data_IF_376226459016
#
_entry.id   IF_376226459016
#
_cell.length_a   1.000
_cell.length_b   1.000
_cell.length_c   1.000
_cell.angle_alpha   90.00
_cell.angle_beta   90.00
_cell.angle_gamma   90.00
#
_symmetry.space_group_name_H-M   'P 1'
#
loop_
_entity.id
_entity.type
_entity.pdbx_description
1 polymer ?
#
# COMPACT_ATOMS: atom_id res chain seq x y z
N UNK A 1 18.29 -56.50 -3.40
CA UNK A 1 17.79 -55.88 -2.23
C UNK A 1 18.17 -54.35 -2.28
N UNK A 2 17.19 -54.13 -3.26
CA UNK A 2 17.51 -52.27 -3.74
C UNK A 2 16.46 -51.10 -2.70
N UNK A 3 17.04 -50.51 -2.49
CA UNK A 3 16.31 -49.33 -1.38
C UNK A 3 16.15 -48.63 -1.93
N UNK A 4 14.47 -48.04 -1.95
CA UNK A 4 14.27 -47.30 -2.44
C UNK A 4 14.17 -45.76 -2.11
N UNK A 5 14.81 -44.84 -3.22
CA UNK A 5 14.87 -43.27 -2.78
C UNK A 5 14.13 -42.82 -2.38
N UNK A 6 13.72 -42.64 -1.25
CA UNK A 6 12.78 -41.48 -0.57
C UNK A 6 13.30 -40.05 -0.47
N UNK A 7 12.56 -39.41 -0.56
CA UNK A 7 12.28 -38.19 0.15
C UNK A 7 13.56 -36.67 -0.53
N UNK A 8 12.97 -36.70 -2.12
CA UNK A 8 13.61 -35.26 -2.81
C UNK A 8 12.56 -34.34 -1.82
N UNK A 9 12.96 -33.38 -0.97
CA UNK A 9 12.68 -32.53 -0.26
C UNK A 9 12.05 -31.54 -1.36
N UNK A 10 10.88 -31.26 -1.28
CA UNK A 10 10.24 -30.14 -1.90
C UNK A 10 10.93 -28.47 -2.15
N UNK A 11 11.27 -28.54 -2.64
CA UNK A 11 12.16 -27.20 -3.04
C UNK A 11 11.39 -26.55 -3.85
N UNK A 12 10.31 -25.70 -2.85
CA UNK A 12 9.58 -24.68 -3.66
C UNK A 12 9.09 -23.44 -2.17
N UNK A 13 9.88 -22.92 -1.39
CA UNK A 13 9.56 -22.01 -0.65
C UNK A 13 10.33 -20.89 -1.63
N UNK A 14 9.56 -20.19 -2.58
CA UNK A 14 9.99 -18.75 -3.60
C UNK A 14 9.72 -18.26 -2.35
N UNK A 15 10.68 -17.45 -2.15
CA UNK A 15 11.25 -16.22 -1.72
C UNK A 15 11.04 -15.10 -2.68
N UNK A 16 9.99 -14.51 -2.98
CA UNK A 16 9.58 -14.02 -3.92
C UNK A 16 11.10 -12.93 -3.82
N UNK A 17 11.73 -12.69 -4.47
CA UNK A 17 13.15 -11.64 -5.39
C UNK A 17 12.61 -10.34 -4.74
N UNK A 18 13.04 -9.36 -3.83
CA UNK A 18 12.14 -8.37 -3.33
C UNK A 18 11.86 -7.51 -4.79
N UNK A 19 12.78 -8.14 -6.04
CA UNK A 19 12.60 -7.47 -7.15
C UNK A 19 10.99 -7.84 -8.11
N UNK A 20 11.05 -9.17 -7.94
CA UNK A 20 10.18 -9.41 -8.30
C UNK A 20 8.76 -8.68 -7.87
N UNK A 21 8.32 -8.74 -6.74
CA UNK A 21 7.68 -8.15 -5.80
C UNK A 21 6.86 -6.42 -6.17
N UNK A 22 8.31 -5.79 -6.54
CA UNK A 22 8.16 -4.61 -7.18
C UNK A 22 7.67 -4.23 -8.13
N UNK A 23 7.96 -5.06 -9.42
CA UNK A 23 7.51 -5.46 -10.67
C UNK A 23 6.43 -5.84 -10.51
N UNK A 24 5.77 -6.58 -10.14
CA UNK A 24 4.15 -7.03 -9.80
C UNK A 24 3.45 -5.68 -8.89
N UNK A 25 3.67 -5.01 -8.37
CA UNK A 25 2.65 -3.84 -7.63
C UNK A 25 3.18 -2.64 -8.67
N UNK A 26 4.34 -2.49 -9.77
CA UNK A 26 4.08 -1.67 -10.79
C UNK A 26 3.27 -2.00 -11.70
N UNK A 27 3.25 -3.30 -12.03
CA UNK A 27 2.61 -3.84 -13.16
C UNK A 27 0.58 -3.15 -12.73
N UNK A 28 0.38 -3.77 -11.54
CA UNK A 28 -0.82 -3.43 -11.41
C UNK A 28 -1.26 -1.60 -10.32
N UNK A 29 -0.41 -1.12 -10.62
CA UNK A 29 -0.56 0.32 -10.45
C UNK A 29 -0.62 1.04 -11.45
N UNK A 30 -0.24 0.71 -13.40
CA UNK A 30 0.02 0.79 -14.38
C UNK A 30 -1.60 0.47 -14.94
N UNK A 31 -1.98 -0.59 -14.10
CA UNK A 31 -3.19 -1.32 -14.56
C UNK A 31 -4.59 -0.31 -14.12
N UNK A 32 -4.27 0.01 -12.99
CA UNK A 32 -5.50 0.99 -11.97
C UNK A 32 -5.46 2.32 -12.51
N UNK A 33 -4.38 2.59 -12.79
CA UNK A 33 -4.07 4.21 -13.61
C UNK A 33 -4.60 3.98 -15.19
N UNK A 34 -4.61 3.09 -15.47
CA UNK A 34 -5.05 2.98 -17.25
C UNK A 34 -6.67 2.71 -17.06
N UNK A 35 -7.38 1.90 -15.64
CA UNK A 35 -8.82 1.93 -15.92
C UNK A 35 -9.26 3.31 -15.32
N UNK A 36 -8.64 3.52 -14.45
CA UNK A 36 -8.87 5.02 -14.05
C UNK A 36 -8.89 5.93 -15.38
N UNK A 37 -8.08 5.88 -16.26
CA UNK A 37 -7.95 6.86 -17.19
C UNK A 37 -8.70 6.67 -18.43
N UNK A 38 -8.94 5.57 -18.65
CA UNK A 38 -10.54 5.19 -19.47
C UNK A 38 -11.45 5.65 -18.83
N UNK A 39 -11.77 5.03 -17.47
CA UNK A 39 -13.31 5.71 -17.33
C UNK A 39 -13.13 7.47 -17.49
N UNK A 40 -12.02 7.99 -17.25
CA UNK A 40 -12.14 9.31 -17.15
C UNK A 40 -12.61 9.77 -18.75
N UNK A 41 -11.96 8.92 -19.79
CA UNK A 41 -11.86 9.47 -20.89
C UNK A 41 -13.39 8.86 -21.87
N UNK A 42 -14.02 8.10 -20.90
CA UNK A 42 -15.65 7.42 -21.61
C UNK A 42 -15.98 8.89 -20.84
N UNK A 43 -16.28 9.49 -19.91
CA UNK A 43 -16.98 10.65 -19.18
C UNK A 43 -16.73 11.47 -19.98
N UNK A 44 -15.35 12.09 -20.46
CA UNK A 44 -15.03 13.33 -21.38
C UNK A 44 -15.73 12.78 -22.86
N UNK A 45 -15.60 11.37 -23.77
CA UNK A 45 -15.92 11.13 -24.34
C UNK A 45 -17.73 10.65 -25.10
N UNK A 46 -18.17 10.13 -23.68
CA UNK A 46 -19.97 9.68 -24.52
C UNK A 46 -20.74 10.71 -23.97
N UNK A 47 -20.71 11.22 -22.75
CA UNK A 47 -21.57 12.21 -22.34
C UNK A 47 -22.04 13.32 -23.17
N UNK A 48 -21.36 14.16 -22.98
CA UNK A 48 -20.89 15.50 -23.13
C UNK A 48 -21.47 15.85 -24.55
N UNK A 49 -20.91 15.32 -25.67
CA UNK A 49 -21.02 15.15 -27.03
C UNK A 49 -22.86 14.83 -27.36
N UNK A 50 -23.37 14.29 -26.74
CA UNK A 50 -24.86 14.12 -27.09
C UNK A 50 -26.26 14.80 -26.30
N UNK A 51 -25.15 15.29 -25.33
CA UNK A 51 -26.27 16.14 -24.17
C UNK A 51 -26.47 17.73 -24.68
N UNK A 52 -25.09 18.11 -25.29
CA UNK A 52 -25.08 19.71 -25.64
C UNK A 52 -26.24 20.10 -26.18
N UNK A 53 -27.49 19.43 -27.51
CA UNK A 53 -28.55 19.70 -27.98
C UNK A 53 -29.62 19.66 -27.13
N UNK A 54 -29.65 19.07 -25.78
CA UNK A 54 -30.37 19.44 -24.88
C UNK A 54 -31.07 20.33 -24.04
N UNK A 55 -29.86 20.79 -23.69
CA UNK A 55 -29.96 21.64 -22.28
C UNK A 55 -30.48 23.15 -22.48
N UNK A 56 -31.44 23.16 -22.13
CA UNK A 56 -32.42 24.31 -22.54
C UNK A 56 -32.31 25.51 -21.38
N UNK A 57 -31.45 25.35 -20.31
CA UNK A 57 -32.02 26.30 -18.95
C UNK A 57 -30.49 26.18 -18.39
N UNK A 58 -30.20 27.14 -18.12
CA UNK A 58 -28.24 27.67 -17.69
C UNK A 58 -28.05 26.72 -15.93
N UNK A 59 -29.35 26.66 -15.50
CA UNK A 59 -29.00 26.13 -14.10
C UNK A 59 -28.69 24.46 -14.37
N UNK A 60 -29.31 23.89 -15.56
CA UNK A 60 -28.85 22.39 -15.78
C UNK A 60 -27.45 22.27 -15.95
N UNK A 61 -27.14 22.80 -17.19
CA UNK A 61 -25.67 23.37 -17.70
C UNK A 61 -24.85 23.30 -17.08
N UNK A 62 -24.82 23.84 -15.68
CA UNK A 62 -24.01 24.32 -14.29
C UNK A 62 -23.75 23.29 -13.52
N UNK A 63 -25.03 22.19 -13.17
CA UNK A 63 -25.61 21.13 -12.44
C UNK A 63 -24.74 19.93 -13.23
N UNK A 64 -25.16 19.83 -14.45
CA UNK A 64 -23.80 18.89 -15.24
C UNK A 64 -22.22 19.04 -15.35
N UNK A 65 -21.98 20.26 -15.70
CA UNK A 65 -20.56 20.76 -15.48
C UNK A 65 -19.90 20.62 -14.08
N UNK A 66 -20.61 21.06 -12.95
CA UNK A 66 -20.26 20.53 -11.88
C UNK A 66 -20.30 19.16 -11.04
N UNK A 67 -20.98 18.60 -11.69
CA UNK A 67 -21.05 16.81 -11.62
C UNK A 67 -19.81 16.10 -12.30
N UNK A 68 -19.47 16.33 -13.62
CA UNK A 68 -18.11 16.15 -14.00
C UNK A 68 -17.25 16.54 -13.39
N UNK A 69 -16.85 17.73 -13.01
CA UNK A 69 -15.88 18.06 -12.25
C UNK A 69 -15.32 17.61 -11.05
N UNK A 70 -16.84 17.23 -10.25
CA UNK A 70 -16.50 16.15 -8.98
C UNK A 70 -16.06 15.25 -9.51
N UNK A 71 -16.90 14.75 -10.07
CA UNK A 71 -16.43 13.67 -10.75
C UNK A 71 -14.56 12.92 -11.37
N UNK A 72 -14.26 14.08 -11.72
CA UNK A 72 -12.65 14.32 -12.49
C UNK A 72 -11.95 15.25 -11.24
N UNK A 73 -12.44 15.25 -10.41
CA UNK A 73 -11.38 14.98 -8.98
C UNK A 73 -11.66 13.95 -8.11
N UNK A 74 -12.91 13.28 -8.14
CA UNK A 74 -12.74 12.01 -7.35
C UNK A 74 -11.76 11.19 -8.06
N UNK A 75 -11.44 11.14 -9.51
CA UNK A 75 -10.69 10.69 -10.11
C UNK A 75 -8.72 11.36 -9.78
N UNK A 76 -8.93 11.76 -9.87
CA UNK A 76 -7.51 13.35 -9.66
C UNK A 76 -6.70 12.58 -8.42
N UNK A 77 -7.80 12.50 -7.29
CA UNK A 77 -7.66 12.40 -6.25
C UNK A 77 -7.36 10.61 -5.72
N UNK A 78 -7.93 9.87 -6.68
CA UNK A 78 -7.87 8.36 -6.28
C UNK A 78 -6.08 8.11 -7.27
N UNK A 79 -5.67 8.44 -8.00
CA UNK A 79 -4.15 8.89 -8.70
C UNK A 79 -3.45 9.21 -8.05
N UNK A 80 -3.27 10.64 -7.29
CA UNK A 80 -2.60 11.28 -5.96
C UNK A 80 -2.55 10.28 -5.08
N UNK A 81 -3.76 9.46 -4.00
CA UNK A 81 -3.15 8.40 -3.69
C UNK A 81 -2.56 7.50 -4.03
N UNK A 82 -2.76 6.51 -5.19
CA UNK A 82 -2.00 5.63 -5.68
C UNK A 82 -0.34 6.07 -5.70
N UNK A 83 -0.21 7.53 -6.22
CA UNK A 83 1.16 7.80 -6.41
C UNK A 83 1.98 7.85 -5.07
N UNK A 84 1.14 8.08 -3.61
CA UNK A 84 2.07 8.03 -2.86
C UNK A 84 2.42 6.80 -2.47
N UNK A 85 1.58 5.62 -3.09
CA UNK A 85 2.39 3.99 -2.45
C UNK A 85 3.24 3.94 -3.06
N UNK A 86 3.66 4.50 -4.19
CA UNK A 86 4.62 3.75 -5.48
C UNK A 86 5.80 4.30 -5.03
N UNK A 87 5.72 5.62 -3.94
CA UNK A 87 7.08 6.40 -3.29
C UNK A 87 7.70 5.36 -2.74
N UNK A 88 8.75 4.90 -2.99
CA UNK A 88 9.45 3.49 -2.07
C UNK A 88 9.95 4.31 -0.51
N UNK A 89 9.51 4.23 0.01
CA UNK A 89 10.16 4.65 2.34
C UNK A 89 10.75 3.28 2.32
N UNK A 90 11.73 4.12 2.56
CA UNK A 90 13.27 3.39 3.06
C UNK A 90 12.80 2.67 4.77
N UNK A 91 11.83 2.17 4.81
CA UNK A 91 11.67 1.57 6.67
C UNK A 91 12.82 1.20 7.14
N UNK A 92 12.92 1.84 8.63
CA UNK A 92 14.20 1.52 8.99
C UNK A 92 13.77 1.35 10.69
N UNK A 93 13.99 0.12 11.70
CA UNK A 93 13.86 0.27 12.76
C UNK A 93 13.75 1.80 13.62
N UNK A 94 14.40 2.86 13.02
CA UNK A 94 13.92 4.16 13.89
C UNK A 94 12.30 4.79 13.44
N UNK A 95 11.93 4.18 12.47
CA UNK A 95 10.35 4.53 12.32
C UNK A 95 9.62 4.08 13.09
N UNK A 96 9.86 2.73 14.34
CA UNK A 96 9.27 2.80 15.49
C UNK A 96 8.73 3.76 16.02
N UNK A 97 9.64 4.77 16.56
CA UNK A 97 9.29 5.71 17.04
C UNK A 97 8.28 6.87 16.74
N UNK A 98 7.58 6.30 15.68
CA UNK A 98 6.22 7.31 15.13
C UNK A 98 5.11 7.16 15.47
N UNK A 99 4.40 8.36 15.59
CA UNK A 99 3.24 7.98 16.14
C UNK A 99 2.34 7.10 15.84
N UNK A 100 2.25 6.43 15.16
CA UNK A 100 1.34 5.94 13.74
C UNK A 100 2.11 4.14 14.17
N UNK A 101 3.01 4.32 14.96
CA UNK A 101 3.73 2.69 15.39
C UNK A 101 2.99 2.65 16.68
N UNK A 102 2.76 3.41 17.42
CA UNK A 102 2.42 3.38 18.66
C UNK A 102 1.86 1.86 19.08
N UNK A 103 0.51 1.44 18.05
CA UNK A 103 -0.16 0.59 18.30
C UNK A 103 1.08 -1.16 18.41
N UNK A 104 2.46 -1.02 17.48
CA UNK A 104 3.47 -2.16 17.29
C UNK A 104 4.61 -2.14 18.42
N UNK A 105 4.82 -0.85 18.84
CA UNK A 105 5.50 -1.15 20.31
C UNK A 105 4.61 -1.34 21.35
N UNK A 106 3.83 -1.26 21.61
CA UNK A 106 2.53 -1.48 22.62
C UNK A 106 2.53 -3.28 22.51
N UNK A 107 2.40 -4.10 21.45
CA UNK A 107 2.82 -5.38 21.30
C UNK A 107 4.72 -5.69 21.45
N UNK A 108 5.40 -4.74 21.37
CA UNK A 108 6.86 -5.56 21.23
C UNK A 108 6.68 -5.12 23.19
N UNK A 109 6.54 -4.10 23.71
CA UNK A 109 6.81 -3.91 25.44
C UNK A 109 5.98 -4.88 25.93
N UNK A 110 4.82 -5.84 25.10
CA UNK A 110 4.38 -6.91 25.72
C UNK A 110 5.01 -8.22 25.64
N UNK A 111 6.25 -8.33 25.44
CA UNK A 111 7.00 -9.67 24.97
C UNK A 111 8.70 -9.05 24.08
N UNK A 112 9.07 -7.92 25.20
CA UNK A 112 10.43 -7.69 24.47
C UNK A 112 11.00 -8.58 24.30
N UNK A 113 11.81 -9.81 25.23
CA UNK A 113 12.46 -11.10 24.90
C UNK A 113 12.24 -11.50 23.66
N UNK A 114 10.91 -11.77 23.35
CA UNK A 114 10.38 -12.32 21.95
C UNK A 114 11.07 -11.72 21.18
N UNK A 115 11.66 -10.31 21.17
CA UNK A 115 11.71 -9.38 19.61
C UNK A 115 13.42 -9.06 19.72
N UNK A 116 13.27 -8.39 20.95
CA UNK A 116 15.36 -7.98 21.09
C UNK A 116 15.98 -9.44 21.68
N UNK A 117 15.37 -10.04 22.30
CA UNK A 117 16.45 -11.68 22.59
C UNK A 117 16.81 -10.91 24.29
N UNK A 118 18.38 -11.72 24.28
CA UNK A 118 18.93 -11.54 24.74
C UNK A 118 19.82 -9.74 25.35
N UNK A 119 19.68 -9.20 23.80
CA UNK A 119 20.80 -8.45 23.66
C UNK A 119 20.13 -6.76 24.41
N UNK A 120 18.97 -6.72 25.07
CA UNK A 120 18.58 -5.82 25.23
C UNK A 120 16.35 -5.17 25.60
N UNK A 121 16.04 -4.43 25.89
CA UNK A 121 15.40 -3.94 25.73
C UNK A 121 14.35 -3.02 24.52
N UNK A 122 15.79 -2.68 23.79
CA UNK A 122 15.31 -1.35 22.64
C UNK A 122 16.07 -2.00 21.27
N UNK A 123 15.37 -1.14 20.44
CA UNK A 123 16.12 -0.93 19.28
C UNK A 123 17.82 -0.65 19.26
N UNK A 124 17.91 0.31 19.96
CA UNK A 124 19.16 0.57 20.40
C UNK A 124 19.53 -0.05 20.69
N UNK A 125 19.39 -0.93 22.12
CA UNK A 125 20.11 -2.02 22.41
C UNK A 125 20.63 -3.31 21.64
N UNK A 126 19.59 -3.54 20.61
CA UNK A 126 20.12 -4.33 19.86
C UNK A 126 20.78 -4.30 18.80
N UNK A 127 21.00 -2.41 18.01
CA UNK A 127 22.39 -2.29 17.36
C UNK A 127 23.26 -1.96 17.86
N UNK A 128 23.01 -1.60 19.34
CA UNK A 128 24.67 -1.56 20.16
C UNK A 128 25.33 -3.28 20.09
N UNK A 129 24.55 -4.10 20.38
CA UNK A 129 25.07 -5.30 20.43
C UNK A 129 25.44 -5.79 18.97
N UNK A 130 24.69 -5.54 17.89
CA UNK A 130 25.27 -5.99 16.62
C UNK A 130 26.75 -5.11 16.42
N UNK A 131 26.51 -4.07 16.74
CA UNK A 131 28.50 -3.16 16.41
C UNK A 131 29.35 -3.92 17.59
N UNK A 132 28.95 -4.18 18.55
CA UNK A 132 29.76 -4.79 19.78
C UNK A 132 30.42 -6.25 19.41
N UNK A 133 29.32 -6.72 18.78
CA UNK A 133 30.16 -8.77 18.67
C UNK A 133 30.56 -8.19 16.81
N UNK A 134 30.76 -7.42 16.15
CA UNK A 134 31.67 -7.10 15.17
C UNK A 134 32.56 -6.44 15.23
N UNK A 135 32.62 -5.41 16.39
CA UNK A 135 34.03 -5.02 16.91
C UNK A 135 34.67 -6.42 17.53
N UNK A 136 34.37 -7.09 18.33
CA UNK A 136 34.93 -7.86 19.53
C UNK A 136 35.52 -9.57 18.53
N UNK A 137 34.79 -9.40 17.15
CA UNK A 137 34.94 -10.57 16.08
C UNK A 137 36.56 -10.31 15.54
N UNK A 138 36.62 -8.94 14.63
CA UNK A 138 37.17 -7.89 14.35
C UNK A 138 38.65 -7.83 14.97
N UNK A 139 38.38 -8.04 16.31
CA UNK A 139 39.49 -7.50 17.44
C UNK A 139 39.72 -8.79 17.67
N UNK A 140 39.16 -10.20 18.21
CA UNK A 140 39.68 -12.00 18.58
C UNK A 140 40.25 -11.93 17.09
N UNK A 141 39.83 -11.89 15.60
CA UNK A 141 40.70 -12.42 14.59
C UNK A 141 42.02 -11.68 14.71
N UNK A 142 42.11 -10.64 14.92
CA UNK A 142 43.63 -9.99 15.04
C UNK A 142 44.21 -10.60 16.08
N UNK A 143 43.75 -11.43 17.25
CA UNK A 143 44.59 -11.50 18.35
C UNK A 143 44.88 -12.97 17.77
N UNK A 144 44.03 -13.98 17.53
CA UNK A 144 43.82 -15.18 16.96
C UNK A 144 45.26 -15.10 15.68
N UNK A 145 45.17 -14.05 15.44
CA UNK A 145 46.72 -14.04 14.01
C UNK A 145 48.23 -14.04 14.71
N UNK A 146 48.10 -13.60 16.13
CA UNK A 146 49.36 -14.05 16.52
C UNK A 146 50.02 -14.71 17.01
N UNK A 147 48.90 -15.09 18.09
CA UNK A 147 48.76 -16.09 18.91
C UNK A 147 49.24 -17.86 18.60
N UNK A 148 50.48 -17.85 19.31
CA UNK A 148 51.28 -19.01 18.44
C UNK A 148 51.13 -20.86 19.73
N UNK A 149 50.56 -20.16 20.52
CA UNK A 149 50.37 -21.64 21.27
C UNK A 149 49.00 -22.19 21.57
N UNK A 150 48.89 -23.79 20.82
CA UNK A 150 47.85 -24.13 20.62
C UNK A 150 46.46 -23.98 21.55
N UNK A 151 47.03 -24.00 22.86
CA UNK A 151 46.04 -24.19 24.13
C UNK A 151 45.55 -22.69 23.93
N UNK A 152 45.79 -21.28 23.82
CA UNK A 152 45.55 -20.23 23.53
C UNK A 152 44.58 -19.71 22.25
N UNK A 153 44.97 -20.71 20.88
CA UNK A 153 44.53 -20.81 19.54
C UNK A 153 43.04 -21.25 19.64
N UNK A 154 42.71 -22.32 20.49
CA UNK A 154 41.53 -23.38 20.71
C UNK A 154 40.72 -22.33 21.62
N UNK A 155 40.95 -21.73 22.75
CA UNK A 155 40.33 -20.58 23.34
C UNK A 155 39.61 -19.57 22.32
N UNK A 156 40.51 -19.07 21.39
CA UNK A 156 40.42 -17.91 20.70
C UNK A 156 39.56 -18.12 19.86
N UNK A 157 39.50 -19.51 19.11
CA UNK A 157 38.84 -19.97 17.99
C UNK A 157 37.42 -20.35 18.20
N UNK A 158 37.32 -20.90 19.95
CA UNK A 158 35.90 -20.81 20.55
C UNK A 158 34.84 -19.91 20.73
N UNK A 159 35.90 -18.33 21.07
CA UNK A 159 35.48 -17.27 21.24
C UNK A 159 35.08 -16.40 20.04
N UNK A 160 35.60 -16.64 19.03
CA UNK A 160 35.16 -16.17 17.39
C UNK A 160 33.90 -16.79 16.78
N UNK A 161 33.82 -18.38 17.10
CA UNK A 161 32.52 -19.14 17.06
C UNK A 161 31.14 -18.30 17.70
N UNK A 162 31.24 -18.26 19.15
CA UNK A 162 30.50 -17.50 19.56
C UNK A 162 30.41 -15.92 19.47
N UNK A 163 31.49 -15.38 19.17
CA UNK A 163 31.32 -13.58 18.60
C UNK A 163 30.00 -13.92 17.38
N UNK A 164 30.59 -14.73 16.59
CA UNK A 164 29.99 -14.64 15.09
C UNK A 164 28.17 -15.87 15.43
N UNK A 165 27.94 -16.02 16.06
CA UNK A 165 26.57 -16.67 16.12
C UNK A 165 25.93 -15.87 16.86
N UNK A 166 26.45 -14.93 17.72
CA UNK A 166 26.00 -13.68 18.42
C UNK A 166 25.36 -13.12 17.31
N UNK A 167 26.29 -12.05 16.56
CA UNK A 167 26.39 -11.43 16.07
C UNK A 167 25.35 -11.69 14.41
N UNK A 168 25.34 -13.12 14.49
CA UNK A 168 24.17 -13.51 13.61
C UNK A 168 22.95 -13.53 13.98
N UNK A 169 22.58 -14.29 15.35
CA UNK A 169 21.46 -14.00 16.47
C UNK A 169 20.96 -12.42 16.10
N UNK A 170 21.68 -11.75 16.50
CA UNK A 170 21.60 -10.00 16.36
C UNK A 170 21.27 -9.42 15.28
N UNK A 171 21.47 -9.97 13.84
CA UNK A 171 21.02 -9.41 12.19
C UNK A 171 19.66 -9.98 12.10
N UNK A 172 19.56 -11.49 12.79
CA UNK A 172 18.63 -11.95 12.55
C UNK A 172 17.02 -11.37 12.90
N UNK A 173 17.44 -10.76 14.51
CA UNK A 173 15.84 -9.94 15.01
C UNK A 173 16.26 -9.26 14.51
N UNK A 174 17.10 -8.66 14.26
CA UNK A 174 16.66 -6.92 13.76
C UNK A 174 16.30 -6.77 12.08
N UNK A 175 16.74 -8.16 11.34
CA UNK A 175 16.12 -8.09 10.04
C UNK A 175 14.36 -8.57 10.31
N UNK A 176 13.85 -9.49 11.53
CA UNK A 176 12.74 -9.49 11.33
C UNK A 176 12.15 -8.08 12.25
N UNK A 177 12.56 -7.51 13.13
CA UNK A 177 11.89 -5.76 13.37
C UNK A 177 11.81 -5.29 12.00
N UNK A 178 12.61 -4.88 11.01
CA UNK A 178 12.36 -4.66 9.89
C UNK A 178 11.42 -4.83 8.87
N UNK A 179 11.25 -6.26 9.10
CA UNK A 179 10.30 -6.52 8.38
C UNK A 179 8.79 -6.53 9.33
N UNK A 180 8.81 -6.88 10.72
CA UNK A 180 7.06 -6.27 11.01
C UNK A 180 7.18 -4.69 11.14
N UNK A 181 8.11 -3.80 11.19
CA UNK A 181 8.09 -2.64 10.96
C UNK A 181 7.06 -2.44 9.51
N UNK A 182 7.80 -3.00 8.22
CA UNK A 182 7.27 -2.85 7.32
C UNK A 182 5.88 -3.36 7.26
N UNK A 183 5.63 -4.33 7.46
CA UNK A 183 4.59 -5.37 7.48
C UNK A 183 3.28 -4.35 8.22
N UNK A 184 3.70 -3.60 9.12
CA UNK A 184 2.83 -2.77 9.90
C UNK A 184 2.56 -1.24 8.79
N UNK A 185 3.68 -0.89 8.52
CA UNK A 185 3.77 0.37 7.81
C UNK A 185 2.44 0.23 6.42
N UNK A 186 3.03 -1.17 5.60
CA UNK A 186 2.17 -1.65 4.40
C UNK A 186 0.51 -1.78 5.22
N UNK A 187 0.20 -2.28 6.49
CA UNK A 187 -1.11 -2.24 6.85
C UNK A 187 -1.77 -1.19 6.92
N UNK A 188 -1.13 -0.23 8.04
CA UNK A 188 -1.62 1.52 7.73
C UNK A 188 -1.44 2.12 6.53
N UNK A 189 -0.75 1.90 5.51
CA UNK A 189 -0.82 2.58 4.90
C UNK A 189 -2.27 2.05 3.56
N UNK A 190 -2.58 0.77 3.63
CA UNK A 190 -3.44 -0.09 3.03
C UNK A 190 -4.96 0.69 3.76
N UNK A 191 -5.00 0.47 4.73
CA UNK A 191 -6.24 0.62 5.53
C UNK A 191 -6.62 2.67 5.17
N UNK A 192 -5.58 3.48 5.40
CA UNK A 192 -5.87 4.65 4.51
C UNK A 192 -6.13 4.74 3.22
N UNK A 193 -5.43 4.21 2.42
CA UNK A 193 -5.64 3.84 0.75
C UNK A 193 -7.38 3.29 0.67
N UNK A 194 -7.45 2.26 1.61
CA UNK A 194 -9.57 1.83 1.24
C UNK A 194 -10.28 2.82 1.69
N UNK A 195 -9.74 3.55 2.97
CA UNK A 195 -10.63 4.89 2.98
C UNK A 195 -10.83 5.68 1.95
N UNK A 196 -9.46 6.21 1.32
CA UNK A 196 -9.73 7.28 0.38
C UNK A 196 -10.19 6.70 -0.96
N UNK A 197 -10.09 5.13 -0.98
CA UNK A 197 -11.26 4.61 -2.73
C UNK A 197 -12.37 4.43 -2.14
N UNK A 198 -12.90 4.41 -1.06
CA UNK A 198 -14.40 4.67 -0.78
C UNK A 198 -15.34 6.04 -0.95
N UNK A 199 -13.87 6.60 -0.19
CA UNK A 199 -14.13 8.67 -0.55
C UNK A 199 -14.53 8.87 -2.29
N UNK A 200 -13.70 7.99 -2.52
CA UNK A 200 -13.48 8.77 -3.76
C UNK A 200 -15.22 8.34 -4.59
N UNK A 201 -14.94 6.97 -4.78
CA UNK A 201 -16.01 5.83 -5.45
C UNK A 201 -17.59 6.61 -5.13
N UNK A 202 -17.50 7.15 -3.71
CA UNK A 202 -18.49 8.24 -3.21
C UNK A 202 -18.84 9.00 -3.93
N UNK A 203 -17.98 9.98 -4.29
CA UNK A 203 -17.57 11.14 -4.74
C UNK A 203 -18.07 10.77 -6.07
N UNK A 204 -17.86 10.33 -6.99
CA UNK A 204 -17.99 9.81 -8.32
C UNK A 204 -19.87 9.15 -8.86
N UNK A 205 -20.19 8.14 -7.38
CA UNK A 205 -21.08 8.21 -7.54
C UNK A 205 -22.08 9.01 -7.39
N UNK A 206 -21.86 10.03 -6.48
CA UNK A 206 -22.93 11.89 -6.31
C UNK A 206 -22.57 12.43 -7.91
N UNK A 207 -21.43 12.69 -8.03
CA UNK A 207 -21.67 13.07 -9.45
C UNK A 207 -22.04 12.93 -10.71
N UNK A 208 -22.24 10.93 -10.66
CA UNK A 208 -23.07 10.55 -11.81
C UNK A 208 -24.52 10.56 -11.50
N UNK A 209 -25.48 10.67 -10.12
CA UNK A 209 -26.53 10.46 -9.89
C UNK A 209 -27.03 12.04 -10.41
N UNK A 210 -25.82 13.06 -9.92
CA UNK A 210 -26.42 14.80 -10.22
C UNK A 210 -26.32 14.89 -11.87
N UNK A 211 -25.60 14.16 -12.46
CA UNK A 211 -25.18 14.46 -14.30
C UNK A 211 -26.66 13.70 -14.92
N UNK A 212 -26.92 12.53 -14.69
CA UNK A 212 -28.18 11.78 -14.60
C UNK A 212 -29.27 12.60 -14.45
N UNK A 213 -29.71 12.66 -12.99
CA UNK A 213 -30.81 13.70 -13.30
C UNK A 213 -30.72 15.18 -13.54
N UNK A 214 -30.05 15.78 -13.77
CA UNK A 214 -29.85 17.08 -14.44
C UNK A 214 -29.91 16.81 -16.44
N UNK A 215 -29.71 15.58 -16.79
CA UNK A 215 -30.00 15.34 -18.30
C UNK A 215 -31.31 14.87 -18.43
N UNK A 216 -31.92 13.90 -17.54
CA UNK A 216 -33.37 13.28 -17.72
C UNK A 216 -34.24 14.28 -17.67
N UNK A 217 -34.84 15.29 -17.14
CA UNK A 217 -35.85 16.20 -16.81
C UNK A 217 -37.07 16.26 -17.98
N UNK A 218 -36.55 16.15 -19.40
CA UNK A 218 -37.20 16.41 -20.28
C UNK A 218 -38.48 14.91 -20.30
N UNK A 219 -38.97 14.84 -19.65
CA UNK A 219 -40.46 13.82 -19.68
C UNK A 219 -41.57 15.34 -20.68
N UNK A 220 -42.02 14.37 -22.44
CA UNK A 220 -42.42 15.53 -23.14
C UNK A 220 -44.35 15.89 -22.62
N UNK A 221 -44.40 17.37 -22.51
CA UNK A 221 -45.53 17.71 -21.80
C UNK A 221 -46.55 17.29 -23.23
N UNK A 222 -47.71 16.10 -22.27
CA UNK A 222 -48.20 16.01 -23.29
C UNK A 222 -49.12 16.92 -24.06
N UNK A 223 -49.51 16.49 -25.30
CA UNK A 223 -49.88 17.75 -26.30
C UNK A 223 -51.34 18.62 -25.90
N UNK A 224 -51.43 19.20 -25.89
CA UNK A 224 -52.52 20.30 -25.40
C UNK A 224 -53.80 19.56 -26.18
N UNK A 225 -54.70 18.95 -25.14
CA UNK A 225 -56.23 18.86 -25.67
C UNK A 225 -57.02 19.75 -26.20
N UNK A 226 -56.71 19.37 -27.81
CA UNK A 226 -57.73 20.27 -28.65
C UNK A 226 -59.24 20.80 -27.96
N UNK A 227 -59.58 21.95 -27.90
CA UNK A 227 -60.38 22.64 -27.55
C UNK A 227 -61.29 22.52 -28.18
N UNK A 228 -62.34 21.99 -27.68
CA UNK A 228 -63.96 21.60 -28.57
C UNK A 228 -64.59 22.59 -29.13
N UNK A 229 -64.54 22.40 -30.29
CA UNK A 229 -65.45 23.88 -31.55
C UNK A 229 -66.54 24.23 -30.75
N UNK A 230 -66.70 25.12 -31.08
CA UNK A 230 -68.02 25.66 -30.82
C UNK A 230 -69.46 25.20 -31.29
N UNK A 231 -70.12 24.60 -31.15
CA UNK A 231 -71.45 24.00 -31.78
C UNK A 231 -72.27 25.28 -32.13
N UNK A 232 -71.89 25.99 -33.34
CA UNK A 232 -73.15 26.96 -33.71
C UNK A 232 -74.54 26.30 -33.42
N UNK A 233 -75.07 26.49 -32.34
CA UNK A 233 -76.52 26.41 -31.90
C UNK A 233 -77.77 27.36 -33.40
N UNK A 234 -78.42 27.35 -33.52
CA UNK A 234 -78.95 28.30 -34.85
C UNK A 234 -79.98 29.11 -33.89
N UNK A 235 -79.75 30.24 -35.24
CA UNK A 235 -81.15 30.84 -34.78
C UNK A 235 -81.15 31.57 -36.81
#
# INVERSE_FOLDING_TARGET
MTVPAENAVPESGTTVAPGEAVADMRATAKWTIAAVAAVGALLLGGAPLTAVGKVNDGGDALAAFAGLALALAGVGWAIWQTGEVLTPRFTTIADLDRPDMSGLRGIIAQDEVAFYGPFGQSPEDLRAACRLYETTWAKLAVERAKAEDEAEVRVLEQALDDARANAALARRLEGRLVDLVHAWEVRAALRRARVHTLVAMFLVAIGAVLFLTATIDDAPRAPARPLPSPTSSGA
#
